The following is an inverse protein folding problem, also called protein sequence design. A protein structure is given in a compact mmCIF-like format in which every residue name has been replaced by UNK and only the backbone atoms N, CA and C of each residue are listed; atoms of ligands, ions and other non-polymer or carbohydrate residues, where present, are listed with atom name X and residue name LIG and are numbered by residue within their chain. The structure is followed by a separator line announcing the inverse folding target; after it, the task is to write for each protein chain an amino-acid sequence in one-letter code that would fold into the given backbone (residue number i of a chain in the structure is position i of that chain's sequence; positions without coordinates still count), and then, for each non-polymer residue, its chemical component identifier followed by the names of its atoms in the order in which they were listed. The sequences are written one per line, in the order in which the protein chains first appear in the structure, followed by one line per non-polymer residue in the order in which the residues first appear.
data_IF_513057867380
#
_entry.id   IF_513057867380
#
_cell.length_a   1.000
_cell.length_b   1.000
_cell.length_c   1.000
_cell.angle_alpha   90.00
_cell.angle_beta   90.00
_cell.angle_gamma   90.00
#
_symmetry.space_group_name_H-M   'P 1'
#
loop_
_entity.id
_entity.type
_entity.pdbx_description
1 polymer ?
#
# COMPACT_ATOMS: atom_id res chain seq x y z
N UNK A 1 -61.63 -54.46 -12.61
CA UNK A 1 -61.95 -55.29 -14.15
C UNK A 1 -60.95 -54.37 -14.79
N UNK A 2 -60.45 -54.87 -16.00
CA UNK A 2 -59.73 -55.14 -16.91
C UNK A 2 -59.11 -53.87 -17.60
N UNK A 3 -57.54 -53.62 -17.77
CA UNK A 3 -57.34 -53.56 -18.91
C UNK A 3 -57.69 -52.54 -20.32
N UNK A 4 -56.66 -51.61 -21.21
CA UNK A 4 -55.84 -52.06 -21.83
C UNK A 4 -55.11 -50.57 -22.57
N UNK A 5 -53.74 -49.96 -22.46
CA UNK A 5 -52.75 -50.13 -23.50
C UNK A 5 -54.08 -49.79 -25.01
N UNK A 6 -53.42 -48.81 -25.84
CA UNK A 6 -51.97 -48.83 -26.56
C UNK A 6 -52.07 -47.73 -27.60
N UNK A 7 -50.67 -47.17 -27.77
CA UNK A 7 -49.91 -46.67 -29.23
C UNK A 7 -50.71 -45.88 -30.68
N UNK A 8 -50.28 -44.86 -30.49
CA UNK A 8 -49.09 -44.21 -31.68
C UNK A 8 -49.53 -44.15 -33.24
N UNK A 9 -49.29 -43.04 -33.82
CA UNK A 9 -49.46 -42.85 -34.79
C UNK A 9 -48.79 -41.51 -35.92
N UNK A 10 -47.85 -41.97 -36.31
CA UNK A 10 -47.02 -40.31 -36.86
C UNK A 10 -47.43 -40.00 -38.30
N UNK A 11 -46.62 -38.38 -37.94
CA UNK A 11 -46.11 -37.31 -39.07
C UNK A 11 -47.48 -37.19 -40.40
N UNK A 12 -46.82 -35.51 -41.21
CA UNK A 12 -46.28 -35.17 -41.07
C UNK A 12 -45.87 -33.21 -40.99
N UNK A 13 -44.98 -32.81 -41.16
CA UNK A 13 -45.04 -31.48 -41.15
C UNK A 13 -45.40 -30.45 -41.88
N UNK A 14 -45.59 -28.90 -41.15
CA UNK A 14 -45.59 -27.66 -42.22
C UNK A 14 -44.59 -27.31 -41.72
N UNK A 15 -43.54 -26.53 -42.49
CA UNK A 15 -42.57 -25.44 -41.85
C UNK A 15 -42.97 -23.92 -42.10
N UNK A 16 -42.70 -23.58 -40.88
CA UNK A 16 -42.62 -21.85 -41.22
C UNK A 16 -41.68 -21.27 -40.31
N UNK A 17 -41.00 -20.29 -40.87
CA UNK A 17 -39.47 -20.05 -41.34
C UNK A 17 -39.98 -18.51 -40.11
N UNK A 18 -39.55 -19.13 -39.17
CA UNK A 18 -39.26 -17.59 -38.10
C UNK A 18 -38.00 -16.96 -37.83
N UNK A 19 -38.20 -15.85 -37.82
CA UNK A 19 -37.04 -14.80 -37.77
C UNK A 19 -35.73 -15.03 -36.57
N UNK A 20 -34.53 -15.07 -36.68
CA UNK A 20 -34.16 -15.07 -35.64
C UNK A 20 -33.83 -13.75 -34.37
N UNK A 21 -34.52 -14.06 -32.97
CA UNK A 21 -34.65 -13.35 -32.43
C UNK A 21 -33.14 -12.71 -31.54
N UNK A 22 -32.74 -11.55 -31.64
CA UNK A 22 -31.45 -11.35 -30.68
C UNK A 22 -31.47 -11.67 -29.41
N UNK A 23 -30.96 -12.61 -28.84
CA UNK A 23 -31.08 -13.03 -27.38
C UNK A 23 -30.37 -12.06 -27.02
N UNK A 24 -30.38 -11.11 -26.07
CA UNK A 24 -29.91 -10.59 -25.15
C UNK A 24 -28.81 -10.62 -24.10
N UNK A 25 -27.62 -11.10 -24.28
CA UNK A 25 -26.85 -11.63 -23.33
C UNK A 25 -26.70 -11.10 -22.05
N UNK A 26 -27.07 -12.09 -21.17
CA UNK A 26 -27.39 -11.84 -19.38
C UNK A 26 -25.84 -10.89 -19.30
N UNK A 27 -26.17 -10.08 -18.71
CA UNK A 27 -25.18 -9.56 -18.09
C UNK A 27 -24.16 -10.39 -17.30
N UNK A 28 -23.11 -10.49 -17.66
CA UNK A 28 -22.04 -11.16 -17.22
C UNK A 28 -21.94 -11.02 -15.38
N UNK A 29 -22.05 -11.44 -14.34
CA UNK A 29 -22.23 -11.60 -13.21
C UNK A 29 -21.16 -11.09 -12.63
N UNK A 30 -19.98 -10.38 -12.51
CA UNK A 30 -19.04 -9.99 -12.12
C UNK A 30 -18.81 -10.76 -10.83
N UNK A 31 -17.56 -11.29 -11.12
CA UNK A 31 -17.58 -12.89 -9.85
C UNK A 31 -17.89 -11.76 -8.86
N UNK A 32 -18.27 -11.78 -7.66
CA UNK A 32 -18.70 -11.45 -6.22
C UNK A 32 -16.92 -11.80 -5.93
N UNK A 33 -15.94 -10.56 -5.76
CA UNK A 33 -15.00 -10.24 -5.28
C UNK A 33 -14.65 -10.97 -3.55
N UNK A 34 -13.99 -11.74 -3.58
CA UNK A 34 -13.77 -12.27 -2.92
C UNK A 34 -13.41 -11.87 -1.78
N UNK A 35 -14.48 -11.67 -0.73
CA UNK A 35 -14.15 -10.98 0.79
C UNK A 35 -13.29 -11.66 1.75
N UNK A 36 -11.64 -11.12 1.14
CA UNK A 36 -10.58 -11.08 2.21
C UNK A 36 -10.31 -10.58 3.25
N UNK A 37 -10.98 -9.68 3.88
CA UNK A 37 -10.53 -8.84 4.63
C UNK A 37 -10.16 -7.40 4.83
N UNK A 38 -10.60 -7.17 3.44
CA UNK A 38 -9.75 -6.13 2.70
C UNK A 38 -10.90 -5.16 2.70
N UNK A 39 -10.66 -4.44 3.73
CA UNK A 39 -12.02 -3.37 4.69
C UNK A 39 -11.11 -2.14 3.79
N UNK A 40 -11.64 -1.11 3.06
CA UNK A 40 -11.18 0.13 2.96
C UNK A 40 -10.64 0.98 3.27
N UNK A 41 -11.63 0.84 4.76
CA UNK A 41 -11.70 2.21 6.19
C UNK A 41 -11.49 1.18 7.12
N UNK A 42 -10.68 0.18 6.80
CA UNK A 42 -10.07 -0.17 8.55
C UNK A 42 -9.42 0.45 9.26
N UNK A 43 -8.71 1.27 8.63
CA UNK A 43 -7.86 2.09 10.52
C UNK A 43 -8.58 3.22 10.91
N UNK A 44 -9.63 3.62 9.81
CA UNK A 44 -10.64 4.45 10.44
C UNK A 44 -11.36 4.05 10.97
N UNK A 45 -11.85 2.63 11.24
CA UNK A 45 -12.44 1.70 11.66
C UNK A 45 -11.98 1.45 12.98
N UNK A 46 -10.17 0.95 13.14
CA UNK A 46 -9.75 0.74 14.05
C UNK A 46 -9.53 1.89 15.60
N UNK A 47 -9.12 3.01 14.82
CA UNK A 47 -8.65 4.11 15.38
C UNK A 47 -10.03 4.85 16.42
N UNK A 48 -11.53 4.50 15.92
CA UNK A 48 -12.46 4.28 16.55
C UNK A 48 -13.67 5.47 16.13
N UNK A 49 -13.92 6.04 14.47
CA UNK A 49 -14.61 7.08 14.08
C UNK A 49 -14.61 8.49 14.99
N UNK A 50 -14.49 8.52 16.28
CA UNK A 50 -15.04 9.69 17.27
C UNK A 50 -14.07 10.32 17.45
N UNK A 51 -12.36 9.84 17.15
CA UNK A 51 -11.22 11.02 17.37
C UNK A 51 -10.70 10.92 15.91
N UNK A 52 -10.07 12.02 15.85
CA UNK A 52 -9.32 11.90 14.49
C UNK A 52 -7.66 11.53 15.24
N UNK A 53 -7.89 10.46 15.62
CA UNK A 53 -6.66 9.50 16.21
C UNK A 53 -5.76 9.66 14.73
N UNK A 54 -4.50 9.98 14.81
CA UNK A 54 -3.71 10.13 13.95
C UNK A 54 -3.20 8.67 13.96
N UNK A 55 -2.55 7.68 13.35
CA UNK A 55 -2.12 6.36 13.05
C UNK A 55 -0.96 6.29 14.33
N UNK A 56 -0.17 7.76 14.30
CA UNK A 56 0.45 7.86 15.78
C UNK A 56 -0.28 7.45 16.93
N UNK A 57 -0.89 7.46 17.02
CA UNK A 57 -2.12 6.93 18.71
C UNK A 57 -2.71 5.32 18.53
N UNK A 58 -2.12 4.76 17.46
CA UNK A 58 -2.05 3.29 17.31
C UNK A 58 -1.60 3.19 18.31
N UNK A 59 -2.11 2.02 19.02
CA UNK A 59 -1.17 1.13 20.77
C UNK A 59 -0.17 -0.04 20.20
N UNK A 60 -0.31 -0.38 18.89
CA UNK A 60 0.52 -0.95 18.08
C UNK A 60 1.92 -0.37 18.47
N UNK A 61 2.13 0.89 17.65
CA UNK A 61 3.18 1.51 17.17
C UNK A 61 3.78 1.75 18.46
N UNK A 62 2.93 2.00 19.88
CA UNK A 62 3.58 2.54 20.94
C UNK A 62 4.03 0.90 21.77
N UNK A 63 3.73 -0.22 21.41
CA UNK A 63 4.74 -1.47 22.09
C UNK A 63 5.66 -2.25 21.19
N UNK A 64 5.71 -1.35 20.07
CA UNK A 64 7.19 -1.35 19.44
C UNK A 64 8.64 -1.29 19.77
N UNK A 65 9.54 -1.27 19.88
CA UNK A 65 10.63 -1.00 20.27
C UNK A 65 11.69 -0.39 18.93
N UNK A 66 11.33 0.68 19.03
CA UNK A 66 12.59 1.27 17.78
C UNK A 66 13.86 0.42 17.35
N UNK A 67 14.38 -0.21 18.64
CA UNK A 67 15.75 -0.79 17.99
C UNK A 67 15.69 -2.35 17.36
N UNK A 68 14.30 -2.87 17.35
CA UNK A 68 13.90 -4.07 16.56
C UNK A 68 13.87 -3.42 14.84
N UNK A 69 13.63 -2.02 14.28
CA UNK A 69 13.41 -1.57 13.06
C UNK A 69 14.43 -0.67 12.42
N UNK A 70 14.99 0.26 13.46
CA UNK A 70 15.76 1.32 13.04
C UNK A 70 16.94 0.58 12.25
N UNK A 71 17.24 0.70 11.24
CA UNK A 71 18.02 0.49 10.27
C UNK A 71 18.20 -1.16 9.81
N UNK A 72 16.65 -1.77 9.63
CA UNK A 72 16.60 -3.23 9.79
C UNK A 72 15.87 -3.46 8.36
N UNK A 73 16.22 -4.49 7.65
CA UNK A 73 15.25 -4.99 6.24
C UNK A 73 13.94 -5.52 7.49
N UNK A 74 12.74 -5.29 6.37
CA UNK A 74 11.28 -5.39 7.02
C UNK A 74 10.46 -5.81 5.67
N UNK A 75 9.50 -6.81 6.30
CA UNK A 75 8.26 -7.14 5.70
C UNK A 75 7.38 -7.05 6.18
N UNK A 76 5.85 -6.64 6.01
CA UNK A 76 4.84 -6.24 6.71
C UNK A 76 3.85 -6.80 5.60
N UNK A 77 3.40 -8.18 6.38
CA UNK A 77 2.16 -9.18 5.92
C UNK A 77 0.79 -8.70 5.96
N UNK A 78 0.10 -8.44 5.13
CA UNK A 78 -0.89 -8.02 5.48
C UNK A 78 -1.84 -6.51 5.64
N UNK A 79 -0.46 -5.51 4.81
CA UNK A 79 -0.30 -4.02 4.62
C UNK A 79 -1.62 -3.13 4.57
N UNK A 80 -2.73 -4.16 4.19
CA UNK A 80 -3.90 -3.22 3.59
C UNK A 80 -3.94 -1.78 2.74
N UNK A 81 -4.24 -1.01 2.75
CA UNK A 81 -3.96 0.61 2.03
C UNK A 81 -2.63 0.87 2.65
N UNK A 82 -1.85 0.27 3.36
CA UNK A 82 -0.39 0.89 3.81
C UNK A 82 -0.07 1.78 4.78
N UNK A 83 -1.18 2.29 5.61
CA UNK A 83 -1.41 3.23 6.18
C UNK A 83 -0.43 3.17 7.50
N UNK A 84 -0.48 1.37 8.43
CA UNK A 84 0.10 1.86 9.63
C UNK A 84 1.76 1.31 9.16
N UNK A 85 2.49 0.84 7.57
CA UNK A 85 3.49 0.08 6.92
C UNK A 85 4.17 1.55 7.00
N UNK A 86 3.65 2.45 6.73
CA UNK A 86 4.44 4.13 6.41
C UNK A 86 4.23 4.67 7.63
N UNK A 87 3.38 4.43 8.55
CA UNK A 87 3.39 4.98 10.24
C UNK A 87 4.57 3.92 10.35
N UNK A 88 5.14 2.64 10.28
CA UNK A 88 6.18 2.02 11.12
C UNK A 88 7.60 2.62 10.29
N UNK A 89 7.44 2.77 8.98
CA UNK A 89 8.36 3.51 8.15
C UNK A 89 8.88 4.78 8.65
N UNK A 90 8.02 5.95 8.87
CA UNK A 90 8.26 7.13 9.54
C UNK A 90 8.58 7.16 10.23
N UNK A 91 8.03 6.48 11.85
CA UNK A 91 8.79 6.44 13.01
C UNK A 91 9.89 5.60 13.91
N UNK A 92 9.66 4.15 13.00
CA UNK A 92 11.04 3.27 13.21
C UNK A 92 12.05 3.00 12.76
N UNK A 93 11.71 4.04 11.41
CA UNK A 93 13.00 4.05 10.87
C UNK A 93 14.22 3.00 9.97
N UNK A 94 13.33 1.73 9.52
CA UNK A 94 13.74 0.60 8.64
C UNK A 94 14.96 0.71 7.50
N UNK A 95 15.85 0.53 7.31
CA UNK A 95 16.37 0.67 6.12
C UNK A 95 15.84 0.19 5.11
N UNK A 96 15.09 -0.54 4.99
CA UNK A 96 13.92 -1.04 3.74
C UNK A 96 12.53 -1.94 4.56
N UNK A 97 11.42 -1.02 3.89
CA UNK A 97 10.11 -2.19 4.55
C UNK A 97 9.20 -2.32 2.95
N UNK A 98 9.19 -3.57 2.99
CA UNK A 98 8.18 -4.22 1.77
C UNK A 98 7.14 -4.52 2.72
N UNK A 99 5.91 -3.92 2.02
CA UNK A 99 4.23 -3.87 2.43
C UNK A 99 3.96 -4.92 1.24
N UNK A 100 3.51 -6.24 1.69
CA UNK A 100 2.55 -7.09 0.88
C UNK A 100 0.70 -7.06 1.06
N UNK A 101 0.18 -7.03 0.51
CA UNK A 101 -1.21 -7.48 0.87
C UNK A 101 -2.28 -8.58 -1.12
N UNK A 102 -2.93 -9.12 -0.51
CA UNK A 102 -3.18 -10.09 -1.89
C UNK A 102 -4.27 -8.82 -2.79
N UNK A 103 -4.96 -7.97 -2.01
CA UNK A 103 -5.55 -7.38 -2.98
C UNK A 103 -5.34 -5.92 -3.62
N UNK A 104 -5.03 -5.90 -4.98
CA UNK A 104 -4.27 -5.14 -5.66
C UNK A 104 -4.39 -3.92 -5.74
N UNK A 105 -5.90 -3.72 -5.27
CA UNK A 105 -7.03 -2.06 -4.94
C UNK A 105 -5.99 -1.82 -3.96
N UNK A 106 -6.20 -2.50 -2.69
CA UNK A 106 -5.03 -1.80 -1.67
C UNK A 106 -4.32 -1.10 -1.86
N UNK A 107 -3.31 -2.53 -2.60
CA UNK A 107 -1.78 -2.42 -2.97
C UNK A 107 -1.85 -1.12 -4.02
N UNK A 108 -2.40 -0.31 -4.84
CA UNK A 108 -2.68 0.42 -5.62
C UNK A 108 -2.72 2.02 -4.84
N UNK A 109 -3.64 1.49 -3.78
CA UNK A 109 -3.73 2.60 -2.54
C UNK A 109 -3.10 2.81 -1.88
N UNK A 110 -1.65 2.38 -1.33
CA UNK A 110 -1.07 2.39 -0.41
C UNK A 110 0.30 2.93 -1.46
N UNK A 111 0.28 2.76 -2.46
CA UNK A 111 1.28 3.53 -3.46
C UNK A 111 1.00 4.76 -3.77
N UNK A 112 -0.58 4.97 -3.80
CA UNK A 112 -1.25 6.48 -3.82
C UNK A 112 -0.57 7.31 -2.98
N UNK A 113 -0.99 6.44 -1.64
CA UNK A 113 -0.49 7.39 -0.05
C UNK A 113 0.95 7.86 -0.02
N UNK A 114 1.78 6.92 -0.43
CA UNK A 114 3.25 7.01 -0.79
C UNK A 114 3.66 8.22 -1.74
N UNK A 115 3.08 7.91 -2.80
CA UNK A 115 3.07 9.09 -3.79
C UNK A 115 2.74 9.98 -3.07
N UNK A 116 2.19 10.66 -2.74
CA UNK A 116 1.26 11.86 -1.81
C UNK A 116 1.89 12.27 -1.27
N UNK A 117 2.82 11.97 -0.36
CA UNK A 117 3.83 11.86 0.74
C UNK A 117 4.66 12.72 0.36
N UNK A 118 5.61 11.20 -0.63
CA UNK A 118 7.17 11.88 -1.70
C UNK A 118 6.14 13.44 -2.24
N UNK A 119 5.20 13.60 -2.89
CA UNK A 119 5.05 14.99 -3.19
C UNK A 119 4.70 16.26 -2.34
N UNK A 120 4.14 15.83 -1.31
CA UNK A 120 4.15 16.78 -0.32
C UNK A 120 5.33 17.39 0.19
N UNK A 121 6.15 16.30 0.95
CA UNK A 121 7.88 16.64 1.07
C UNK A 121 8.80 17.76 -0.18
N UNK A 122 8.13 17.31 -1.15
CA UNK A 122 9.14 17.72 -2.64
C UNK A 122 8.39 19.19 -2.46
N UNK A 123 7.37 19.54 -2.91
CA UNK A 123 6.68 20.85 -2.41
C UNK A 123 7.46 21.55 -0.89
N UNK A 124 7.27 20.75 0.53
CA UNK A 124 7.95 21.39 1.08
C UNK A 124 9.32 22.14 1.41
N UNK A 125 10.32 20.92 0.42
CA UNK A 125 11.24 21.35 0.34
C UNK A 125 11.66 22.37 -0.71
N UNK A 126 10.70 22.69 -1.42
CA UNK A 126 10.79 23.42 -2.30
C UNK A 126 10.42 24.80 -1.71
N UNK A 127 9.34 25.08 -0.90
CA UNK A 127 8.75 26.10 -0.22
C UNK A 127 10.32 26.75 0.70
N UNK A 128 10.79 25.71 1.43
CA UNK A 128 11.84 26.32 2.07
C UNK A 128 12.95 26.50 1.58
N UNK A 129 13.21 26.37 0.44
CA UNK A 129 14.17 27.22 -0.68
C UNK A 129 13.97 28.34 -1.45
N UNK A 130 12.56 28.49 -1.45
CA UNK A 130 12.27 29.92 -1.72
C UNK A 130 12.21 30.79 -0.57
N UNK A 131 12.01 30.62 0.30
CA UNK A 131 11.85 31.09 1.98
C UNK A 131 13.45 31.82 2.41
N UNK A 132 14.25 31.08 2.29
CA UNK A 132 15.69 31.37 2.45
C UNK A 132 16.46 31.82 1.37
N UNK A 133 15.97 32.00 0.12
CA UNK A 133 16.46 32.88 -1.08
C UNK A 133 16.00 34.27 -0.41
N UNK A 134 14.48 34.44 -0.24
CA UNK A 134 14.14 35.57 -0.15
C UNK A 134 14.17 36.22 1.14
N UNK A 135 15.12 35.49 2.14
CA UNK A 135 15.68 36.00 3.24
C UNK A 135 17.35 36.44 3.12
N UNK A 136 17.83 35.68 2.46
CA UNK A 136 19.24 36.21 1.90
C UNK A 136 18.95 37.78 1.55
N UNK A 137 17.73 37.63 0.09
CA UNK A 137 18.24 38.77 -0.78
C UNK A 137 17.67 39.77 0.16
N UNK A 138 16.55 39.87 1.40
CA UNK A 138 16.33 40.96 1.81
C UNK A 138 17.67 41.37 3.41
N UNK A 139 18.74 40.78 3.11
CA UNK A 139 19.69 40.71 3.56
C UNK A 139 20.69 41.99 3.35
N UNK A 140 20.80 41.61 1.53
CA UNK A 140 21.61 41.92 1.01
C UNK A 140 21.24 43.87 0.74
N UNK A 141 20.31 43.76 0.72
CA UNK A 141 19.33 44.95 0.38
C UNK A 141 19.62 46.01 1.72
N UNK A 142 19.97 45.33 3.12
CA UNK A 142 19.81 46.26 3.73
C UNK A 142 21.41 46.77 4.24
N UNK A 143 22.35 46.21 3.96
CA UNK A 143 23.75 46.76 3.70
C UNK A 143 23.97 48.01 3.08
N UNK A 144 23.29 48.73 2.22
CA UNK A 144 24.07 49.73 1.94
C UNK A 144 22.89 51.02 1.99
N UNK A 145 23.25 51.86 3.47
CA UNK A 145 22.66 52.91 3.78
C UNK A 145 23.67 53.84 4.75
N UNK A 146 25.03 54.26 4.22
CA UNK A 146 25.46 54.96 5.11
C UNK A 146 25.74 55.93 4.62
N UNK A 147 24.82 57.78 4.70
CA UNK A 147 25.80 58.70 4.82
C UNK A 147 26.29 59.42 3.62
N UNK A 148 24.96 60.18 3.00
CA UNK A 148 25.69 61.17 2.69
C UNK A 148 24.42 62.34 2.86
N UNK A 149 25.14 63.70 3.32
CA UNK A 149 24.73 65.11 3.82
C UNK A 149 23.62 65.58 2.96
N UNK A 150 22.71 66.69 3.55
CA UNK A 150 22.26 67.58 2.83
C UNK A 150 22.72 68.79 2.02
N UNK A 151 22.03 69.18 0.78
CA UNK A 151 21.64 70.69 1.05
C UNK A 151 20.80 70.55 -0.06
N UNK A 152 19.80 71.89 0.22
CA UNK A 152 19.00 72.29 -0.86
C UNK A 152 18.88 73.93 -1.07
N UNK A 153 17.91 74.84 -1.61
CA UNK A 153 17.25 74.21 -2.75
C UNK A 153 17.18 75.41 -4.60
N UNK A 154 15.97 75.16 -5.03
CA UNK A 154 15.27 76.60 -5.64
C UNK A 154 16.33 76.13 -7.35
N UNK A 155 15.30 76.28 -8.28
CA UNK A 155 13.90 76.92 -8.35
C UNK A 155 14.03 76.34 -10.08
N UNK A 156 12.29 76.41 -10.56
CA UNK A 156 11.48 76.74 -11.81
C UNK A 156 11.57 76.19 -13.50
N UNK A 157 10.33 75.90 -13.57
CA UNK A 157 10.11 76.04 -14.85
C UNK A 157 10.18 74.43 -15.96
N UNK A 158 8.75 74.26 -16.44
CA UNK A 158 8.46 74.50 -17.72
C UNK A 158 8.48 73.29 -18.99
N UNK A 159 7.37 73.08 -19.40
CA UNK A 159 6.89 73.11 -20.84
C UNK A 159 7.11 71.90 -21.24
N UNK A 160 5.81 70.88 -21.74
CA UNK A 160 5.65 70.43 -22.95
C UNK A 160 5.86 69.24 -23.76
N UNK A 161 4.63 69.14 -24.08
CA UNK A 161 3.78 67.95 -25.19
C UNK A 161 4.74 67.16 -26.15
N UNK A 162 3.91 66.14 -26.54
CA UNK A 162 4.25 65.89 -27.72
C UNK A 162 4.99 64.41 -27.88
N UNK A 163 5.28 63.78 -28.89
CA UNK A 163 4.15 62.67 -29.27
C UNK A 163 4.70 61.53 -29.79
N UNK A 164 4.35 60.62 -29.96
CA UNK A 164 5.00 59.35 -31.24
C UNK A 164 4.30 58.19 -31.03
N UNK A 165 3.12 57.72 -31.58
CA UNK A 165 2.80 56.76 -31.31
C UNK A 165 3.19 55.76 -32.84
N UNK A 166 2.99 53.85 -32.48
CA UNK A 166 3.14 53.10 -33.72
C UNK A 166 4.46 53.15 -34.28
N UNK A 167 4.93 51.38 -34.05
CA UNK A 167 4.95 50.27 -35.22
C UNK A 167 4.68 48.98 -34.92
N UNK A 168 3.70 48.40 -35.22
CA UNK A 168 3.53 46.76 -35.29
C UNK A 168 4.26 46.29 -36.41
N UNK A 169 5.40 44.97 -35.91
CA UNK A 169 5.49 43.95 -37.13
C UNK A 169 6.68 42.93 -36.26
N UNK A 170 7.06 41.74 -36.47
CA UNK A 170 6.19 40.81 -37.53
C UNK A 170 6.15 39.68 -36.60
N UNK A 171 4.97 38.80 -36.97
CA UNK A 171 5.31 37.18 -36.83
C UNK A 171 6.70 36.54 -37.82
N UNK A 172 7.32 35.89 -36.85
CA UNK A 172 8.10 34.56 -37.56
C UNK A 172 7.77 33.46 -36.10
N UNK A 173 7.29 32.45 -36.71
CA UNK A 173 7.69 30.95 -36.31
C UNK A 173 8.52 30.19 -36.91
N UNK A 174 9.51 29.56 -35.76
CA UNK A 174 9.92 28.22 -35.85
C UNK A 174 9.93 27.07 -34.84
N UNK A 175 9.43 26.11 -35.68
CA UNK A 175 9.42 25.21 -34.93
C UNK A 175 10.54 24.44 -34.37
N UNK A 176 10.00 23.96 -33.05
CA UNK A 176 11.42 23.14 -31.80
C UNK A 176 10.43 21.90 -31.52
N UNK A 177 10.63 20.72 -32.40
CA UNK A 177 10.16 19.41 -31.67
C UNK A 177 11.35 18.89 -31.16
N UNK A 178 11.05 18.10 -29.93
CA UNK A 178 11.26 17.12 -29.79
C UNK A 178 13.13 16.91 -29.03
N UNK A 179 13.18 17.28 -28.06
CA UNK A 179 13.82 17.66 -27.35
C UNK A 179 14.20 17.56 -25.26
N UNK A 180 12.74 17.93 -25.20
CA UNK A 180 12.34 17.90 -23.61
C UNK A 180 11.62 17.11 -22.82
N UNK A 181 11.19 16.24 -23.62
CA UNK A 181 10.32 14.39 -23.80
C UNK A 181 11.35 13.37 -22.69
N UNK A 182 12.78 13.78 -22.65
CA UNK A 182 13.64 12.53 -22.24
C UNK A 182 14.51 13.18 -20.99
N UNK A 183 14.38 14.07 -20.68
CA UNK A 183 14.71 14.77 -19.02
C UNK A 183 13.57 14.04 -17.66
N UNK A 184 12.60 13.91 -17.90
CA UNK A 184 11.52 13.08 -17.04
C UNK A 184 11.13 12.21 -17.08
N UNK A 185 11.83 10.98 -17.91
CA UNK A 185 11.57 9.77 -17.89
C UNK A 185 13.14 8.60 -17.05
N UNK A 186 13.95 9.85 -17.03
CA UNK A 186 15.17 9.65 -16.29
C UNK A 186 15.14 9.76 -14.58
N UNK A 187 14.13 10.41 -14.18
CA UNK A 187 13.85 10.60 -12.49
C UNK A 187 12.85 9.58 -12.09
N UNK A 188 12.38 8.66 -12.73
CA UNK A 188 11.24 8.01 -12.09
C UNK A 188 11.75 6.81 -11.31
N UNK A 189 11.26 6.14 -10.50
CA UNK A 189 11.21 5.04 -9.64
C UNK A 189 11.55 3.79 -10.69
N UNK A 190 12.07 2.58 -10.02
CA UNK A 190 12.30 1.36 -11.03
C UNK A 190 11.14 0.48 -11.69
N UNK A 191 10.30 0.63 -10.46
CA UNK A 191 8.56 0.04 -10.78
C UNK A 191 7.88 0.86 -11.85
N UNK A 192 8.27 2.15 -12.37
CA UNK A 192 7.40 2.98 -13.95
C UNK A 192 8.18 2.11 -14.77
N UNK A 193 9.23 1.71 -14.93
CA UNK A 193 10.21 1.76 -16.00
C UNK A 193 9.58 0.32 -16.26
N UNK A 194 9.52 -0.57 -15.65
CA UNK A 194 8.97 -2.24 -15.61
C UNK A 194 7.18 -2.07 -16.06
N UNK A 195 6.56 -0.79 -16.15
CA UNK A 195 5.21 -0.89 -16.70
C UNK A 195 5.44 -0.65 -18.16
N UNK A 196 5.53 -1.38 -19.06
CA UNK A 196 5.10 -1.53 -20.49
C UNK A 196 4.34 -2.76 -20.77
N UNK A 197 3.10 -3.09 -21.72
CA UNK A 197 2.64 -4.28 -22.12
C UNK A 197 3.58 -4.55 -23.78
N UNK A 198 3.71 -5.70 -23.79
CA UNK A 198 3.40 -6.84 -23.83
C UNK A 198 4.78 -7.64 -24.46
N UNK A 199 4.86 -8.73 -23.93
CA UNK A 199 5.18 -10.39 -24.53
C UNK A 199 5.76 -10.99 -24.18
N UNK A 200 6.16 -12.57 -24.19
CA UNK A 200 6.34 -13.02 -23.27
C UNK A 200 7.84 -14.03 -22.90
N UNK A 201 8.33 -14.17 -21.57
CA UNK A 201 9.03 -15.28 -21.56
C UNK A 201 10.82 -15.15 -21.94
N UNK A 202 11.43 -14.66 -20.67
CA UNK A 202 12.83 -15.13 -20.45
C UNK A 202 13.34 -14.78 -19.01
N UNK A 203 13.57 -15.61 -18.02
CA UNK A 203 14.50 -15.18 -16.65
C UNK A 203 13.61 -14.30 -15.96
N UNK A 204 13.35 -14.99 -14.92
CA UNK A 204 12.73 -14.04 -13.49
C UNK A 204 14.53 -13.12 -13.51
N UNK A 205 14.40 -11.79 -13.43
CA UNK A 205 15.13 -10.72 -13.13
C UNK A 205 15.85 -11.09 -11.79
N UNK A 206 16.89 -11.31 -11.20
CA UNK A 206 17.81 -11.98 -10.05
C UNK A 206 18.05 -10.82 -9.55
N UNK A 207 17.18 -9.47 -9.19
CA UNK A 207 17.74 -8.23 -8.64
C UNK A 207 15.97 -7.86 -8.09
N UNK A 208 15.89 -7.98 -7.59
CA UNK A 208 14.78 -7.04 -6.30
C UNK A 208 16.29 -5.54 -6.70
N UNK A 209 16.02 -4.89 -7.00
CA UNK A 209 17.66 -3.88 -7.56
C UNK A 209 17.98 -2.93 -6.49
N UNK A 210 19.26 -2.71 -6.74
CA UNK A 210 19.81 -2.40 -6.00
C UNK A 210 19.12 -0.40 -5.49
N UNK A 211 17.62 -0.49 -5.46
CA UNK A 211 16.99 0.78 -4.93
C UNK A 211 16.33 0.62 -3.80
N UNK A 212 17.28 0.34 -2.39
CA UNK A 212 17.00 0.41 -1.21
C UNK A 212 17.77 0.86 -0.35
N UNK A 213 19.37 0.48 -0.40
CA UNK A 213 20.09 0.06 0.49
C UNK A 213 20.90 1.70 0.74
N UNK A 214 20.34 2.42 1.75
CA UNK A 214 20.77 3.82 2.11
C UNK A 214 19.45 4.69 2.38
N UNK A 215 18.05 4.23 1.36
CA UNK A 215 17.44 5.28 1.24
C UNK A 215 16.48 5.15 2.61
N UNK A 216 16.25 6.89 2.70
CA UNK A 216 15.55 7.32 3.94
C UNK A 216 13.67 7.29 3.65
N UNK A 217 13.69 7.51 4.80
CA UNK A 217 11.34 7.30 4.35
C UNK A 217 11.58 8.49 3.40
N UNK A 218 10.40 8.85 2.48
CA UNK A 218 9.52 7.51 2.29
C UNK A 218 10.18 6.86 1.22
N UNK A 219 11.50 6.76 0.91
CA UNK A 219 12.10 6.17 -0.27
C UNK A 219 12.26 4.44 0.14
N UNK A 220 12.25 4.39 1.42
CA UNK A 220 12.93 3.18 1.91
C UNK A 220 11.30 1.87 1.80
N UNK A 221 10.14 2.69 1.45
CA UNK A 221 9.17 2.06 1.38
C UNK A 221 9.04 1.29 0.21
N UNK A 222 8.54 -0.08 -0.01
CA UNK A 222 7.80 -0.70 -1.30
C UNK A 222 6.51 -1.54 -1.06
N UNK A 223 5.02 -0.55 -2.09
CA UNK A 223 4.51 -2.08 -1.53
C UNK A 223 4.27 -3.06 -2.67
N UNK A 224 3.67 -4.54 -2.58
CA UNK A 224 3.54 -5.54 -3.56
C UNK A 224 2.31 -6.19 -3.27
N UNK A 225 1.55 -6.43 -4.60
CA UNK A 225 0.82 -7.27 -4.45
C UNK A 225 1.09 -8.70 -4.77
N UNK A 226 0.77 -9.05 -3.34
CA UNK A 226 1.59 -10.96 -2.94
C UNK A 226 0.79 -11.38 -2.35
N UNK A 227 0.00 -12.90 -2.74
CA UNK A 227 -0.50 -13.83 -1.79
C UNK A 227 0.33 -14.38 -0.66
N UNK A 228 0.98 -14.35 0.37
CA UNK A 228 1.80 -14.89 1.13
C UNK A 228 1.48 -16.38 1.07
N UNK A 229 0.35 -17.30 1.16
CA UNK A 229 0.21 -18.41 0.93
C UNK A 229 0.62 -19.08 0.00
N UNK A 230 0.30 -18.72 -1.39
CA UNK A 230 0.38 -19.43 -3.17
C UNK A 230 1.62 -18.64 -3.74
N UNK A 231 2.09 -17.34 -3.53
CA UNK A 231 2.74 -16.64 -4.54
C UNK A 231 4.08 -17.04 -3.94
N UNK A 232 5.10 -17.31 -5.40
CA UNK A 232 6.42 -17.01 -4.46
C UNK A 232 7.05 -16.16 -3.93
N UNK A 233 8.00 -15.84 -2.94
CA UNK A 233 7.99 -14.55 -1.90
C UNK A 233 9.82 -14.40 -3.09
N UNK A 234 10.01 -13.24 -3.18
CA UNK A 234 11.03 -12.84 -3.59
C UNK A 234 12.50 -12.76 -2.92
N UNK A 235 12.18 -12.28 -1.81
CA UNK A 235 12.94 -11.38 -0.57
C UNK A 235 13.47 -12.39 0.17
N UNK A 236 14.44 -12.31 1.14
CA UNK A 236 14.45 -13.18 1.76
C UNK A 236 15.75 -12.21 2.87
N UNK A 237 16.24 -13.14 4.26
CA UNK A 237 16.84 -12.04 5.29
C UNK A 237 16.60 -11.03 5.82
N UNK A 238 15.18 -10.80 5.64
CA UNK A 238 14.49 -10.04 7.23
C UNK A 238 15.12 -9.86 8.11
N UNK A 239 15.11 -9.09 8.79
CA UNK A 239 15.42 -8.72 10.13
C UNK A 239 13.93 -8.69 11.42
N UNK A 240 12.87 -8.15 10.38
CA UNK A 240 11.53 -8.27 11.07
C UNK A 240 10.71 -8.29 10.57
N UNK A 241 9.71 -8.89 10.92
CA UNK A 241 8.49 -9.36 9.41
C UNK A 241 6.91 -9.16 10.91
N UNK A 242 6.15 -8.33 9.89
CA UNK A 242 5.35 -8.16 11.00
C UNK A 242 4.12 -8.57 10.29
N UNK A 243 2.93 -8.76 11.06
CA UNK A 243 1.53 -9.83 10.83
C UNK A 243 0.93 -9.60 11.66
N UNK A 244 0.38 -8.10 11.40
CA UNK A 244 -0.73 -7.87 12.10
C UNK A 244 -2.18 -7.86 11.22
N UNK A 245 -2.94 -8.73 12.12
CA UNK A 245 -4.72 -8.58 12.16
C UNK A 245 -5.05 -9.24 10.97
N UNK A 246 -3.94 -10.32 10.06
CA UNK A 246 -4.17 -10.93 9.32
C UNK A 246 -4.39 -12.21 9.24
N UNK A 247 -3.83 -13.24 10.23
CA UNK A 247 -3.78 -14.45 10.74
C UNK A 247 -5.67 -15.01 10.17
N UNK A 248 -6.08 -14.02 11.45
CA UNK A 248 -7.45 -14.78 10.71
C UNK A 248 -7.85 -15.44 9.33
N UNK A 249 -7.55 -14.05 8.64
CA UNK A 249 -8.34 -14.05 6.96
C UNK A 249 -7.45 -15.38 6.48
N UNK A 250 -6.01 -15.43 6.48
CA UNK A 250 -5.81 -16.51 5.70
C UNK A 250 -5.96 -18.03 6.41
N UNK A 251 -6.36 -18.24 7.91
CA UNK A 251 -6.69 -19.16 8.46
C UNK A 251 -7.95 -19.37 7.87
N UNK A 252 -9.07 -18.84 8.06
CA UNK A 252 -10.07 -18.93 7.14
C UNK A 252 -10.13 -19.39 5.27
N UNK A 253 -9.35 -18.94 5.19
CA UNK A 253 -9.26 -18.87 3.16
C UNK A 253 -8.98 -20.25 3.04
N UNK A 254 -7.81 -20.84 3.94
CA UNK A 254 -6.74 -21.55 3.70
C UNK A 254 -6.27 -22.94 4.85
N UNK A 255 -7.37 -22.81 5.58
CA UNK A 255 -7.28 -23.72 6.74
C UNK A 255 -5.94 -23.98 7.61
N UNK A 256 -5.91 -24.70 8.65
CA UNK A 256 -4.79 -24.87 9.54
C UNK A 256 -3.24 -24.89 8.56
N UNK A 257 -3.49 -26.08 7.54
CA UNK A 257 -2.22 -26.16 6.83
C UNK A 257 -1.73 -24.71 5.75
N UNK A 258 -2.80 -23.64 5.59
CA UNK A 258 -2.42 -22.04 5.05
C UNK A 258 -1.89 -21.65 6.23
N UNK A 259 -2.14 -21.56 7.56
CA UNK A 259 -1.51 -20.73 8.58
C UNK A 259 -0.42 -21.41 8.59
N UNK A 260 -0.46 -22.56 9.10
CA UNK A 260 0.80 -23.72 9.28
C UNK A 260 2.26 -22.63 8.13
N UNK A 261 1.61 -22.95 6.75
CA UNK A 261 2.26 -22.69 6.35
C UNK A 261 3.02 -21.60 5.76
N UNK A 262 1.94 -20.37 6.41
CA UNK A 262 2.55 -18.72 6.64
C UNK A 262 3.79 -18.77 7.15
N UNK A 263 3.63 -19.70 8.73
CA UNK A 263 4.85 -19.79 9.63
C UNK A 263 6.03 -20.02 9.51
N UNK A 264 5.82 -21.33 8.71
CA UNK A 264 6.90 -21.64 8.47
C UNK A 264 7.76 -21.06 7.03
N UNK A 265 6.99 -19.92 6.34
CA UNK A 265 7.78 -19.23 5.04
C UNK A 265 8.39 -17.83 5.79
N UNK A 266 7.69 -17.43 7.01
CA UNK A 266 8.10 -16.47 7.62
C UNK A 266 9.36 -16.54 7.82
N UNK A 267 9.34 -18.26 9.22
CA UNK A 267 10.62 -18.47 9.90
C UNK A 267 11.71 -18.75 8.72
N UNK A 268 11.49 -18.95 7.64
CA UNK A 268 12.58 -19.14 6.03
C UNK A 268 12.67 -17.58 6.30
N UNK A 269 12.12 -16.75 5.85
CA UNK A 269 12.38 -15.33 5.50
C UNK A 269 13.57 -15.22 6.19
N UNK A 270 12.71 -14.78 7.37
CA UNK A 270 14.02 -14.31 8.60
C UNK A 270 15.20 -14.57 8.57
N UNK A 271 16.08 -13.72 8.72
CA UNK A 271 17.54 -13.95 9.09
C UNK A 271 18.22 -14.44 10.65
N UNK A 272 18.73 -15.07 10.76
CA UNK A 272 19.10 -15.25 11.73
C UNK A 272 19.43 -14.50 12.79
N UNK A 273 18.45 -14.62 14.19
CA UNK A 273 17.81 -13.45 15.49
C UNK A 273 16.84 -12.11 14.42
N UNK A 274 16.18 -12.75 13.70
CA UNK A 274 14.92 -12.01 13.09
C UNK A 274 14.17 -11.92 14.20
N UNK A 275 12.76 -11.43 13.96
CA UNK A 275 11.28 -11.04 14.73
C UNK A 275 10.30 -11.43 14.08
N UNK A 276 9.30 -12.36 14.67
CA UNK A 276 8.16 -12.04 13.65
C UNK A 276 7.07 -11.06 15.06
N UNK A 277 6.70 -10.08 14.59
CA UNK A 277 5.64 -9.24 15.47
C UNK A 277 4.37 -9.68 15.27
N UNK A 278 3.75 -10.19 15.34
CA UNK A 278 2.21 -11.20 15.57
C UNK A 278 1.06 -10.50 16.34
N UNK A 279 0.41 -10.09 15.41
CA UNK A 279 -1.41 -9.74 16.40
C UNK A 279 -2.24 -10.77 15.81
N UNK A 280 -2.77 -11.93 16.60
CA UNK A 280 -3.43 -12.42 16.11
C UNK A 280 -4.75 -12.11 16.38
N UNK A 281 -5.94 -12.27 15.41
CA UNK A 281 -7.23 -11.92 16.15
C UNK A 281 -8.29 -13.18 16.70
N UNK A 282 -8.77 -12.94 17.90
CA UNK A 282 -9.46 -13.39 18.54
C UNK A 282 -10.06 -14.64 17.88
N UNK A 283 -10.47 -15.95 18.48
CA UNK A 283 -10.83 -17.03 18.12
C UNK A 283 -12.70 -16.54 17.87
N UNK A 284 -13.59 -15.73 18.36
CA UNK A 284 -14.84 -15.38 18.78
C UNK A 284 -14.83 -14.50 17.47
N UNK A 285 -13.93 -13.98 17.57
CA UNK A 285 -13.91 -13.02 15.78
C UNK A 285 -14.31 -14.02 14.55
N UNK A 286 -13.90 -14.86 14.32
CA UNK A 286 -14.06 -16.26 13.48
C UNK A 286 -15.46 -16.34 12.72
N UNK A 287 -16.21 -16.40 14.34
CA UNK A 287 -17.29 -16.87 14.15
C UNK A 287 -18.43 -15.96 13.45
N UNK A 288 -18.15 -14.41 13.41
CA UNK A 288 -18.75 -13.61 12.96
C UNK A 288 -18.56 -13.72 11.60
N UNK A 289 -17.14 -14.24 10.62
CA UNK A 289 -16.59 -14.10 9.33
C UNK A 289 -17.24 -15.70 8.72
N UNK A 290 -16.98 -16.93 9.30
CA UNK A 290 -17.07 -18.37 8.75
C UNK A 290 -17.64 -18.44 7.54
N UNK A 291 -18.68 -17.23 7.76
CA UNK A 291 -19.71 -17.45 5.98
C UNK A 291 -19.41 -16.74 5.45
N UNK A 292 -18.36 -16.04 4.90
CA UNK A 292 -18.43 -15.14 3.81
C UNK A 292 -18.10 -15.36 3.21
N UNK A 293 -17.29 -16.56 2.63
CA UNK A 293 -17.31 -17.15 1.32
C UNK A 293 -17.56 -18.65 1.54
N UNK A 294 -18.07 -19.66 0.36
CA UNK A 294 -17.92 -21.37 0.78
C UNK A 294 -16.64 -22.11 0.92
N UNK A 295 -15.56 -21.26 0.19
CA UNK A 295 -14.30 -21.52 0.96
C UNK A 295 -14.29 -21.63 2.76
N UNK A 296 -14.63 -20.11 3.34
CA UNK A 296 -14.56 -20.29 4.88
C UNK A 296 -15.20 -20.80 5.66
N UNK A 297 -16.45 -21.06 4.84
CA UNK A 297 -17.52 -22.12 5.70
C UNK A 297 -17.02 -23.57 5.49
N UNK A 298 -16.33 -23.63 4.46
CA UNK A 298 -15.86 -25.14 4.44
C UNK A 298 -14.68 -25.28 5.52
N UNK A 299 -13.87 -24.12 5.09
CA UNK A 299 -12.37 -24.39 6.27
C UNK A 299 -13.00 -24.65 7.79
N UNK A 300 -14.15 -23.42 8.25
CA UNK A 300 -13.97 -22.58 9.48
C UNK A 300 -14.38 -24.09 10.48
N UNK A 301 -15.04 -24.96 9.86
CA UNK A 301 -15.04 -26.44 11.47
C UNK A 301 -14.38 -27.39 10.97
N UNK A 302 -12.98 -27.38 9.89
CA UNK A 302 -11.86 -28.17 10.18
C UNK A 302 -10.66 -27.39 10.79
N UNK A 303 -10.67 -26.76 11.18
CA UNK A 303 -10.01 -25.74 12.26
C UNK A 303 -9.84 -26.50 13.25
N UNK A 304 -8.68 -26.59 13.64
CA UNK A 304 -8.10 -27.60 14.59
C UNK A 304 -7.23 -26.67 15.68
N UNK A 305 -6.18 -25.98 15.24
CA UNK A 305 -4.94 -24.91 15.67
C UNK A 305 -5.67 -23.93 16.06
N UNK A 306 -5.59 -23.43 17.21
CA UNK A 306 -6.61 -21.96 17.51
C UNK A 306 -5.57 -20.92 17.77
N UNK A 307 -6.15 -19.47 17.47
CA UNK A 307 -4.69 -18.55 17.60
C UNK A 307 -4.17 -18.75 19.00
N UNK A 308 -4.91 -18.99 20.22
CA UNK A 308 -4.16 -19.08 21.44
C UNK A 308 -3.26 -19.55 21.27
N UNK A 309 -3.06 -20.99 20.77
CA UNK A 309 -2.15 -21.87 20.24
C UNK A 309 -0.78 -21.43 19.42
N UNK A 310 -0.97 -20.50 18.74
CA UNK A 310 0.05 -20.11 17.84
C UNK A 310 1.32 -19.40 18.54
N UNK A 311 1.66 -19.51 19.66
CA UNK A 311 2.67 -18.96 20.28
C UNK A 311 3.37 -19.94 20.28
N UNK A 312 2.96 -21.36 21.15
CA UNK A 312 3.16 -22.78 21.13
C UNK A 312 3.80 -23.19 20.30
N UNK A 313 3.10 -23.27 18.67
CA UNK A 313 3.05 -23.48 17.51
C UNK A 313 4.80 -23.39 16.79
N UNK A 314 4.39 -21.77 17.05
CA UNK A 314 6.03 -21.03 16.34
C UNK A 314 7.27 -21.93 17.22
N UNK A 315 6.69 -21.75 18.01
CA UNK A 315 8.24 -22.51 18.69
C UNK A 315 8.51 -23.49 18.95
N UNK A 316 7.55 -24.86 19.16
CA UNK A 316 7.72 -25.84 19.29
C UNK A 316 7.56 -26.51 17.74
N UNK A 317 6.53 -26.15 17.03
CA UNK A 317 6.85 -26.96 15.47
C UNK A 317 7.60 -26.34 14.13
N UNK A 318 7.42 -24.86 14.42
CA UNK A 318 8.27 -24.20 13.31
C UNK A 318 9.42 -23.97 13.87
N UNK A 319 10.08 -23.81 14.89
CA UNK A 319 11.51 -23.45 15.77
C UNK A 319 11.89 -22.29 15.53
N UNK A 320 10.80 -21.64 15.91
CA UNK A 320 11.19 -19.97 17.08
C UNK A 320 11.56 -20.18 18.39
N UNK A 321 13.15 -19.58 18.24
CA UNK A 321 13.75 -20.10 19.56
C UNK A 321 12.79 -19.85 20.88
N UNK A 322 11.64 -18.45 21.17
CA UNK A 322 11.17 -18.08 21.79
C UNK A 322 9.61 -17.43 20.73
N UNK A 323 8.59 -17.37 21.79
CA UNK A 323 7.77 -16.43 21.17
C UNK A 323 6.94 -16.02 22.74
N UNK A 324 7.30 -14.72 22.46
CA UNK A 324 6.67 -14.16 23.90
C UNK A 324 5.60 -13.07 23.54
N UNK A 325 5.09 -13.09 24.97
CA UNK A 325 3.36 -12.06 24.74
C UNK A 325 4.19 -10.24 25.08
N UNK A 326 3.97 -9.51 24.33
CA UNK A 326 4.34 -8.29 24.68
C UNK A 326 3.69 -7.07 25.15
N UNK A 327 2.24 -7.04 24.42
CA UNK A 327 1.03 -6.16 25.32
C UNK A 327 -0.17 -6.60 24.43
N UNK A 328 -0.96 -6.40 25.21
CA UNK A 328 -2.59 -5.98 24.76
C UNK A 328 -2.61 -4.73 24.26
N UNK A 329 -2.89 -4.53 22.64
CA UNK A 329 -3.24 -3.53 22.29
C UNK A 329 -4.32 -2.93 22.34
N UNK A 330 -5.38 -2.11 22.56
CA UNK A 330 -6.76 -1.66 22.66
C UNK A 330 -6.74 -0.24 21.80
N UNK A 331 -7.97 -0.41 20.81
CA UNK A 331 -8.31 0.98 20.54
C UNK A 331 -9.49 1.70 21.41
N UNK A 332 -10.53 2.09 21.03
CA UNK A 332 -11.70 2.80 21.05
C UNK A 332 -12.80 2.07 20.89
N UNK A 333 -12.38 1.14 19.56
CA UNK A 333 -13.24 0.66 18.67
C UNK A 333 -13.66 -0.90 18.94
N UNK A 334 -14.51 -1.49 19.35
CA UNK A 334 -15.20 -2.49 19.79
C UNK A 334 -14.55 -4.03 18.89
N UNK A 335 -13.34 -5.07 19.69
CA UNK A 335 -12.98 -5.63 18.91
C UNK A 335 -11.77 -5.84 18.04
N UNK A 336 -11.35 -4.50 18.95
CA UNK A 336 -9.39 -4.49 18.84
C UNK A 336 -8.21 -4.51 20.27
N UNK A 337 -9.24 -5.06 21.19
CA UNK A 337 -7.96 -5.58 21.93
C UNK A 337 -7.51 -6.38 21.70
N UNK A 338 -6.38 -6.43 21.28
CA UNK A 338 -5.62 -7.56 21.07
C UNK A 338 -4.36 -7.75 21.62
N UNK A 339 -3.78 -8.82 21.84
CA UNK A 339 -2.03 -9.78 22.30
C UNK A 339 -1.62 -9.34 20.71
N UNK A 340 -0.64 -9.01 20.90
CA UNK A 340 0.76 -8.72 20.66
C UNK A 340 1.51 -10.05 21.16
N UNK A 341 2.33 -10.34 19.51
CA UNK A 341 3.22 -11.35 20.35
C UNK A 341 4.70 -11.16 19.76
N UNK A 342 6.17 -11.62 19.47
CA UNK A 342 7.17 -11.41 19.33
C UNK A 342 8.09 -12.65 19.07
N UNK A 343 8.01 -12.91 18.42
CA UNK A 343 8.87 -14.35 18.14
C UNK A 343 10.24 -14.37 17.54
N UNK A 344 11.21 -14.83 18.23
CA UNK A 344 12.45 -14.73 17.97
C UNK A 344 13.15 -15.91 17.45
N UNK A 345 13.68 -15.89 15.81
CA UNK A 345 14.31 -16.87 15.41
C UNK A 345 15.42 -17.33 16.07
#
# INVERSE_FOLDING_TARGET
MAKRKQQDGDTPSLQTTGKPTKQRKAPKKVPKQQRVGNFRSYYTYRLGQKHQGELEDDPRLAALDKNWFEGKRGLDIGCNSGEFTITIARHLEPSYLLGIDVDPQLVSRARGHLKDIMRQEQIEKAFEKITAVKTAVNKEDKVSTTAIVADSPADVSGGDATSGADTIGDKQSVKEDAAEADAFANDMPLSFRLWKPTQPQAAVPRAIGKAAVGSKFPLNVIFKREDVVTDAHAGMDYDFITCFSVTKWIHLFHGDEGIKKVFVKIYELLAPGGRLILEPQPWKSYHKRKFTSDITAANYPKIQLRPKDFPTHLVEMVGFRSCEFLEVCQTSAKGFRRPVYVALK
#
